data_IF_116931687198
#
_entry.id   IF_116931687198
#
_cell.length_a   1.000
_cell.length_b   1.000
_cell.length_c   1.000
_cell.angle_alpha   90.00
_cell.angle_beta   90.00
_cell.angle_gamma   90.00
#
_symmetry.space_group_name_H-M   'P 1'
#
loop_
_entity.id
_entity.type
_entity.pdbx_description
1 polymer ?
#
# COMPACT_ATOMS: atom_id res chain seq x y z
N UNK A 1 4.37 20.99 -32.16
CA UNK A 1 5.43 20.82 -33.09
C UNK A 1 6.17 20.09 -32.24
N UNK A 2 6.99 18.61 -32.05
CA UNK A 2 6.93 17.66 -30.85
C UNK A 2 7.14 16.82 -32.24
N UNK A 3 8.33 16.23 -32.05
CA UNK A 3 8.89 14.98 -33.26
C UNK A 3 8.62 13.72 -32.45
N UNK A 4 7.71 12.79 -32.68
CA UNK A 4 8.19 11.67 -32.03
C UNK A 4 9.05 10.65 -32.60
N UNK A 5 9.70 10.64 -31.57
CA UNK A 5 10.76 9.13 -31.68
C UNK A 5 9.91 7.90 -31.98
N UNK A 6 10.07 7.39 -33.03
CA UNK A 6 9.74 6.07 -33.58
C UNK A 6 11.12 5.35 -33.44
N UNK A 7 10.89 4.72 -32.49
CA UNK A 7 12.69 3.34 -32.24
C UNK A 7 11.82 2.51 -32.78
N UNK A 8 12.46 2.37 -33.74
CA UNK A 8 12.30 0.59 -35.13
C UNK A 8 13.18 0.09 -34.42
N UNK A 9 12.51 -0.96 -34.33
CA UNK A 9 13.45 -1.99 -33.96
C UNK A 9 13.48 -3.45 -35.11
N UNK A 10 14.52 -3.19 -35.99
CA UNK A 10 14.99 -4.14 -36.82
C UNK A 10 16.09 -4.92 -36.65
N UNK A 11 16.02 -6.34 -36.55
CA UNK A 11 16.78 -7.42 -36.36
C UNK A 11 18.35 -7.31 -36.49
N UNK A 12 18.97 -8.09 -35.79
CA UNK A 12 20.50 -8.26 -36.24
C UNK A 12 20.38 -9.95 -35.85
N UNK A 13 20.69 -10.25 -37.30
CA UNK A 13 20.76 -12.19 -37.08
C UNK A 13 21.66 -12.71 -36.19
N UNK A 14 21.60 -13.95 -36.02
CA UNK A 14 22.15 -14.95 -35.13
C UNK A 14 22.82 -16.32 -36.00
N UNK A 15 24.27 -16.41 -35.65
CA UNK A 15 24.13 -17.79 -36.33
C UNK A 15 25.37 -18.10 -35.40
N UNK A 16 25.38 -19.71 -35.06
CA UNK A 16 26.56 -20.71 -34.55
C UNK A 16 26.43 -20.88 -33.09
N UNK A 17 25.64 -21.80 -32.63
CA UNK A 17 26.21 -22.22 -31.35
C UNK A 17 25.03 -23.02 -30.64
N UNK A 18 24.72 -24.52 -30.54
CA UNK A 18 24.40 -25.40 -30.32
C UNK A 18 24.22 -25.64 -28.26
N UNK A 19 23.43 -25.52 -27.84
CA UNK A 19 22.32 -26.23 -26.90
C UNK A 19 22.21 -25.80 -25.78
N UNK A 20 21.10 -24.54 -25.84
CA UNK A 20 20.01 -24.28 -24.50
C UNK A 20 18.62 -23.61 -25.33
N UNK A 21 18.49 -24.22 -26.69
CA UNK A 21 17.36 -23.19 -27.73
C UNK A 21 15.90 -23.90 -26.57
N UNK A 22 15.10 -23.43 -25.97
CA UNK A 22 13.82 -23.14 -25.69
C UNK A 22 13.57 -21.55 -26.20
N UNK A 23 13.46 -21.14 -26.93
CA UNK A 23 13.06 -19.88 -27.77
C UNK A 23 11.59 -19.42 -27.04
N UNK A 24 12.13 -19.13 -25.77
CA UNK A 24 10.94 -18.27 -24.83
C UNK A 24 11.28 -17.23 -25.15
N UNK A 25 10.26 -16.53 -25.69
CA UNK A 25 10.88 -15.09 -25.77
C UNK A 25 10.50 -14.59 -23.62
N UNK A 26 11.60 -13.26 -23.87
CA UNK A 26 11.61 -12.87 -22.59
C UNK A 26 10.32 -12.55 -21.77
N UNK A 27 9.27 -12.08 -22.52
CA UNK A 27 7.80 -12.04 -22.03
C UNK A 27 7.12 -12.98 -21.72
N UNK A 28 7.62 -13.85 -22.33
CA UNK A 28 6.74 -15.40 -21.60
C UNK A 28 7.55 -16.01 -20.45
N UNK A 29 8.43 -15.93 -20.26
CA UNK A 29 9.06 -16.40 -19.32
C UNK A 29 8.34 -15.56 -18.06
N UNK A 30 8.58 -14.84 -17.69
CA UNK A 30 7.91 -12.94 -16.88
C UNK A 30 6.24 -13.62 -16.74
N UNK A 31 5.41 -14.03 -17.45
CA UNK A 31 4.38 -14.31 -17.60
C UNK A 31 3.66 -15.89 -17.01
N UNK A 32 4.79 -16.51 -17.31
CA UNK A 32 4.58 -18.11 -15.74
C UNK A 32 4.68 -17.82 -14.56
N UNK A 33 5.05 -16.27 -14.02
CA UNK A 33 4.71 -16.37 -12.48
C UNK A 33 3.81 -15.46 -12.09
N UNK A 34 3.44 -15.85 -10.70
CA UNK A 34 2.06 -15.08 -10.10
C UNK A 34 2.61 -13.46 -10.50
N UNK A 35 1.30 -12.57 -10.79
CA UNK A 35 0.95 -11.15 -10.53
C UNK A 35 1.81 -10.71 -9.82
N UNK A 36 2.25 -9.04 -9.20
CA UNK A 36 3.14 -8.41 -7.87
C UNK A 36 4.63 -9.88 -7.23
N UNK A 37 4.70 -10.58 -8.50
CA UNK A 37 6.09 -11.34 -7.65
C UNK A 37 7.42 -10.50 -8.38
N UNK A 38 8.46 -11.16 -7.83
CA UNK A 38 10.03 -10.34 -8.31
C UNK A 38 9.87 -11.01 -9.85
N UNK A 39 9.11 -12.57 -10.29
CA UNK A 39 9.30 -12.98 -11.39
C UNK A 39 9.18 -11.79 -12.35
N UNK A 40 7.97 -11.63 -12.28
CA UNK A 40 7.25 -10.62 -13.15
C UNK A 40 8.11 -9.38 -13.66
N UNK A 41 8.75 -8.86 -12.70
CA UNK A 41 9.72 -7.43 -13.26
C UNK A 41 11.25 -8.13 -13.60
N UNK A 42 11.39 -9.55 -13.23
CA UNK A 42 13.20 -9.89 -13.87
C UNK A 42 13.24 -9.52 -14.90
N UNK A 43 14.62 -9.21 -15.29
CA UNK A 43 15.39 -9.09 -17.13
C UNK A 43 15.91 -10.37 -17.00
N UNK A 44 16.20 -11.11 -18.44
CA UNK A 44 16.93 -12.28 -18.43
C UNK A 44 18.69 -11.59 -17.88
N UNK A 45 19.38 -12.80 -17.70
CA UNK A 45 20.34 -12.81 -16.66
C UNK A 45 21.53 -12.72 -17.38
N UNK A 46 22.25 -11.12 -17.13
CA UNK A 46 23.48 -10.84 -18.41
C UNK A 46 24.78 -10.77 -17.69
N UNK A 47 25.67 -10.44 -18.30
CA UNK A 47 26.86 -10.87 -17.26
C UNK A 47 27.53 -11.77 -16.23
N UNK A 48 27.18 -12.90 -16.89
CA UNK A 48 27.23 -14.49 -16.36
C UNK A 48 28.13 -15.12 -16.76
N UNK A 49 29.03 -15.87 -15.59
CA UNK A 49 30.64 -15.72 -16.12
C UNK A 49 30.59 -17.22 -15.37
N UNK A 50 31.78 -18.18 -15.54
CA UNK A 50 32.34 -19.04 -14.69
C UNK A 50 32.93 -18.93 -13.92
N UNK A 51 33.21 -19.37 -12.51
CA UNK A 51 34.02 -19.30 -11.78
C UNK A 51 36.26 -19.74 -11.94
N UNK A 52 35.58 -20.59 -13.19
CA UNK A 52 37.37 -20.76 -13.76
C UNK A 52 37.91 -19.33 -14.68
N UNK A 53 36.86 -18.77 -15.16
CA UNK A 53 37.32 -17.55 -16.10
C UNK A 53 38.06 -16.64 -15.34
N UNK A 54 39.05 -16.22 -16.21
CA UNK A 54 40.14 -14.83 -15.71
C UNK A 54 39.42 -13.73 -15.87
N UNK A 55 40.07 -12.90 -14.96
CA UNK A 55 39.77 -11.29 -14.92
C UNK A 55 40.20 -10.93 -16.86
N UNK A 56 41.26 -11.08 -17.18
CA UNK A 56 41.28 -10.93 -18.38
C UNK A 56 39.95 -11.15 -19.51
N UNK A 57 39.86 -12.33 -19.48
CA UNK A 57 38.81 -13.37 -20.47
C UNK A 57 37.10 -12.61 -20.05
N UNK A 58 36.90 -12.24 -19.03
CA UNK A 58 36.01 -11.77 -18.45
C UNK A 58 35.70 -10.06 -18.84
N UNK A 59 36.91 -9.38 -18.73
CA UNK A 59 36.79 -7.99 -19.54
C UNK A 59 36.35 -7.86 -20.67
N UNK A 60 37.26 -8.74 -21.48
CA UNK A 60 37.17 -9.00 -22.68
C UNK A 60 35.58 -9.30 -23.66
N UNK A 61 34.96 -10.07 -23.18
CA UNK A 61 33.72 -10.46 -22.77
C UNK A 61 32.71 -9.21 -22.18
N UNK A 62 32.73 -8.81 -21.57
CA UNK A 62 32.10 -7.78 -21.17
C UNK A 62 32.06 -6.30 -22.08
N UNK A 63 33.11 -5.97 -22.73
CA UNK A 63 33.73 -4.98 -23.67
C UNK A 63 32.44 -5.08 -24.87
N UNK A 64 32.20 -6.15 -24.98
CA UNK A 64 31.16 -6.57 -26.08
C UNK A 64 29.59 -6.28 -25.20
N UNK A 65 29.73 -6.61 -24.22
CA UNK A 65 28.06 -6.85 -23.45
C UNK A 65 27.56 -5.62 -22.62
N UNK A 66 28.68 -4.49 -22.35
CA UNK A 66 28.47 -3.57 -22.16
C UNK A 66 27.91 -2.24 -23.13
N UNK A 67 27.66 -3.03 -24.58
CA UNK A 67 27.53 -1.46 -25.75
C UNK A 67 25.63 -1.68 -25.58
N UNK A 68 25.53 -3.37 -25.43
CA UNK A 68 24.12 -3.24 -25.81
C UNK A 68 23.15 -3.37 -24.39
N UNK A 69 23.92 -3.19 -23.27
CA UNK A 69 23.55 -3.47 -21.35
C UNK A 69 23.90 -2.72 -20.82
N UNK A 70 23.59 -2.01 -19.73
CA UNK A 70 24.12 -1.53 -18.18
C UNK A 70 23.95 -2.78 -17.41
N UNK A 71 25.49 -2.95 -17.41
CA UNK A 71 25.94 -3.81 -16.32
C UNK A 71 26.51 -3.38 -15.29
N UNK A 72 26.43 -3.40 -13.76
CA UNK A 72 27.05 -3.48 -12.68
C UNK A 72 27.68 -4.12 -12.04
N UNK A 73 27.39 -5.46 -12.33
CA UNK A 73 27.45 -6.63 -11.54
C UNK A 73 28.07 -7.60 -12.70
N UNK A 74 29.24 -8.55 -12.72
CA UNK A 74 29.71 -9.93 -13.20
C UNK A 74 29.08 -11.16 -12.20
N UNK A 75 27.76 -11.91 -12.44
CA UNK A 75 27.53 -12.73 -11.91
C UNK A 75 28.25 -14.32 -11.63
N UNK A 76 28.70 -14.93 -11.20
CA UNK A 76 29.59 -16.14 -11.14
C UNK A 76 28.47 -17.25 -10.86
N UNK A 77 28.47 -18.01 -11.95
CA UNK A 77 27.33 -19.12 -12.19
C UNK A 77 28.53 -20.56 -12.28
N UNK A 78 28.12 -21.73 -11.91
CA UNK A 78 28.42 -23.08 -11.82
C UNK A 78 27.82 -23.76 -13.08
N UNK A 79 28.58 -24.83 -13.71
CA UNK A 79 27.89 -25.33 -15.13
C UNK A 79 26.35 -25.52 -14.86
N UNK A 80 25.85 -25.85 -13.64
CA UNK A 80 24.78 -26.25 -13.13
C UNK A 80 23.93 -25.28 -13.32
N UNK A 81 24.17 -24.08 -13.28
CA UNK A 81 23.53 -22.94 -13.17
C UNK A 81 23.35 -22.16 -12.56
N UNK A 82 23.90 -22.57 -10.85
CA UNK A 82 24.08 -22.21 -9.43
C UNK A 82 25.08 -20.76 -9.53
N UNK A 83 24.34 -19.76 -8.69
CA UNK A 83 24.79 -18.77 -8.60
C UNK A 83 25.81 -18.85 -7.18
N UNK A 84 26.89 -18.81 -7.49
CA UNK A 84 28.31 -18.95 -6.42
C UNK A 84 28.75 -17.62 -5.95
N UNK A 85 28.55 -16.32 -7.05
CA UNK A 85 29.25 -15.44 -6.29
C UNK A 85 28.62 -14.31 -7.39
N UNK A 86 28.87 -13.18 -7.31
CA UNK A 86 29.22 -11.55 -7.78
C UNK A 86 30.57 -10.96 -7.69
N UNK A 87 30.79 -10.37 -8.75
CA UNK A 87 32.00 -9.37 -8.92
C UNK A 87 31.54 -7.56 -9.36
N UNK A 88 31.89 -7.35 -8.67
CA UNK A 88 31.78 -5.67 -8.96
C UNK A 88 32.23 -5.24 -10.03
N UNK A 89 31.89 -4.62 -10.57
CA UNK A 89 32.84 -3.97 -12.16
C UNK A 89 33.69 -3.30 -11.63
N UNK A 90 33.83 -2.62 -10.40
CA UNK A 90 34.66 -1.98 -9.70
C UNK A 90 35.84 -2.59 -9.53
N UNK A 91 35.63 -3.64 -8.98
CA UNK A 91 36.57 -4.73 -8.96
C UNK A 91 37.64 -5.63 -9.84
N UNK A 92 36.89 -5.42 -10.93
CA UNK A 92 37.63 -5.76 -11.90
C UNK A 92 38.51 -5.18 -12.26
N UNK A 93 38.49 -3.98 -12.48
CA UNK A 93 39.33 -2.81 -12.56
C UNK A 93 40.50 -2.95 -12.03
N UNK A 94 40.56 -3.41 -10.72
CA UNK A 94 41.73 -3.42 -9.73
C UNK A 94 42.52 -5.28 -9.49
N UNK A 95 41.53 -6.03 -10.04
CA UNK A 95 42.33 -6.97 -10.13
C UNK A 95 43.34 -7.34 -11.15
N UNK A 96 44.43 -8.49 -10.85
CA UNK A 96 45.38 -9.13 -11.80
C UNK A 96 44.32 -9.55 -12.99
N UNK A 97 44.38 -9.01 -13.98
CA UNK A 97 44.07 -9.92 -15.40
C UNK A 97 44.28 -11.73 -15.68
N UNK A 98 45.07 -12.44 -14.66
CA UNK A 98 45.53 -13.44 -14.51
C UNK A 98 44.80 -14.33 -13.31
N UNK A 99 44.35 -13.17 -12.87
CA UNK A 99 43.10 -14.17 -11.58
C UNK A 99 42.03 -14.68 -12.31
N UNK A 100 41.67 -15.64 -11.44
CA UNK A 100 40.51 -16.21 -11.56
C UNK A 100 39.01 -15.21 -10.58
N UNK A 101 38.09 -15.68 -11.96
CA UNK A 101 37.08 -15.10 -10.96
C UNK A 101 36.47 -14.84 -9.58
N UNK A 102 37.01 -16.62 -9.12
CA UNK A 102 36.41 -17.45 -7.75
C UNK A 102 37.13 -16.73 -6.64
N UNK A 103 38.68 -16.33 -7.28
CA UNK A 103 39.36 -15.35 -6.31
C UNK A 103 39.01 -14.17 -5.65
N UNK A 104 38.16 -13.33 -6.30
CA UNK A 104 37.58 -12.26 -6.09
C UNK A 104 36.59 -12.06 -6.15
N UNK A 105 35.63 -12.89 -5.98
CA UNK A 105 34.18 -12.39 -6.27
C UNK A 105 33.67 -12.42 -4.97
N UNK A 106 32.83 -12.28 -4.31
CA UNK A 106 31.81 -12.26 -3.21
C UNK A 106 31.19 -13.02 -3.61
N UNK A 107 31.31 -14.21 -2.33
CA UNK A 107 30.30 -15.22 -2.20
C UNK A 107 29.27 -15.29 -1.63
N UNK A 108 28.51 -16.19 -1.96
CA UNK A 108 26.84 -16.27 -1.28
C UNK A 108 26.06 -15.03 -1.37
N UNK A 109 26.05 -14.49 -2.76
CA UNK A 109 25.50 -12.83 -2.89
C UNK A 109 24.18 -13.28 -2.47
N UNK A 110 23.23 -12.14 -2.07
CA UNK A 110 22.22 -11.96 -1.94
C UNK A 110 21.17 -12.09 -2.92
N UNK A 111 19.91 -13.07 -3.10
CA UNK A 111 19.22 -13.06 -4.49
C UNK A 111 17.57 -12.96 -3.49
N UNK A 112 16.92 -13.00 -4.80
CA UNK A 112 15.43 -12.88 -4.68
C UNK A 112 14.83 -13.96 -5.46
N UNK A 113 14.08 -14.68 -4.34
CA UNK A 113 13.19 -16.17 -5.03
C UNK A 113 11.87 -15.42 -6.45
N UNK A 114 11.86 -16.09 -7.20
CA UNK A 114 10.57 -15.38 -8.20
C UNK A 114 9.66 -15.24 -7.98
N UNK A 115 9.07 -16.43 -7.39
CA UNK A 115 7.75 -16.55 -6.53
C UNK A 115 7.33 -15.41 -5.07
N UNK A 116 8.91 -14.63 -4.77
CA UNK A 116 8.55 -13.66 -4.00
C UNK A 116 7.85 -12.70 -4.13
N UNK A 117 6.62 -12.38 -3.37
CA UNK A 117 5.85 -10.86 -4.03
C UNK A 117 6.77 -9.76 -3.26
N UNK A 118 6.50 -8.62 -4.61
CA UNK A 118 7.24 -7.44 -4.41
C UNK A 118 7.50 -6.72 -3.66
N UNK A 119 5.97 -6.73 -2.66
CA UNK A 119 6.16 -6.13 -1.44
C UNK A 119 6.97 -6.48 -0.25
N UNK A 120 7.41 -8.21 -0.13
CA UNK A 120 8.30 -8.60 0.31
C UNK A 120 9.60 -8.39 0.21
N UNK A 121 9.73 -8.60 -1.29
CA UNK A 121 10.90 -8.41 -1.87
C UNK A 121 11.43 -6.72 -1.23
N UNK A 122 10.87 -5.52 -1.91
CA UNK A 122 10.92 -4.36 -1.59
C UNK A 122 11.59 -4.27 -0.13
N UNK A 123 11.17 -5.19 1.55
CA UNK A 123 11.47 -4.67 2.58
C UNK A 123 12.80 -5.71 2.67
N UNK A 124 13.08 -6.59 2.05
CA UNK A 124 14.71 -7.13 2.02
C UNK A 124 15.41 -6.27 1.34
N UNK A 125 15.20 -5.62 0.49
CA UNK A 125 15.99 -4.60 -0.37
C UNK A 125 15.76 -3.68 0.20
N UNK A 126 15.55 -2.98 1.83
CA UNK A 126 15.50 -1.75 1.41
C UNK A 126 16.51 -1.12 2.14
N UNK A 127 17.20 -2.22 2.57
CA UNK A 127 18.72 -1.81 3.47
C UNK A 127 19.63 -1.57 2.98
N UNK A 128 19.78 -2.74 1.32
CA UNK A 128 20.88 -3.20 0.64
C UNK A 128 21.42 -2.18 -0.54
N UNK A 129 20.70 -1.27 -0.77
CA UNK A 129 20.75 -0.33 -2.10
C UNK A 129 21.57 -1.01 -3.25
N UNK A 130 21.30 -2.04 -3.78
CA UNK A 130 22.06 -2.17 -4.65
C UNK A 130 21.00 -2.30 -5.85
N UNK A 131 21.94 -1.89 -6.82
CA UNK A 131 21.98 -1.37 -8.18
C UNK A 131 20.56 -2.70 -9.00
N UNK A 132 21.02 -3.65 -8.84
CA UNK A 132 20.42 -5.10 -9.55
C UNK A 132 20.35 -6.21 -8.23
N UNK A 133 19.51 -7.21 -8.25
CA UNK A 133 19.58 -8.37 -7.70
C UNK A 133 19.30 -9.42 -8.48
N UNK A 134 20.31 -10.13 -8.28
CA UNK A 134 20.04 -11.77 -9.18
C UNK A 134 18.82 -12.45 -8.64
N UNK A 135 18.23 -13.12 -9.45
CA UNK A 135 16.82 -13.87 -8.87
C UNK A 135 17.16 -15.18 -9.47
N UNK A 136 17.15 -15.93 -8.42
CA UNK A 136 17.29 -17.34 -7.68
C UNK A 136 16.01 -18.01 -7.53
N UNK A 137 16.00 -19.36 -8.25
CA UNK A 137 15.24 -20.73 -8.02
C UNK A 137 15.72 -21.68 -7.42
N UNK A 138 15.75 -22.35 -6.45
CA UNK A 138 16.64 -23.18 -5.96
C UNK A 138 18.05 -23.22 -6.25
N UNK A 139 18.61 -21.62 -5.74
CA UNK A 139 19.96 -21.38 -6.24
C UNK A 139 20.54 -21.09 -7.56
N UNK A 140 19.97 -21.05 -8.62
CA UNK A 140 20.02 -21.07 -9.88
C UNK A 140 19.79 -19.33 -10.25
N UNK A 141 20.46 -19.05 -10.75
CA UNK A 141 20.05 -17.64 -11.48
C UNK A 141 19.51 -17.90 -12.58
N UNK A 142 17.71 -17.49 -12.48
CA UNK A 142 16.71 -17.63 -13.27
C UNK A 142 16.53 -16.00 -14.50
N UNK A 143 17.33 -14.94 -13.31
CA UNK A 143 16.99 -13.73 -13.87
C UNK A 143 17.63 -12.59 -12.87
N UNK A 144 17.50 -11.35 -13.93
CA UNK A 144 17.94 -10.12 -12.66
C UNK A 144 17.08 -9.13 -12.52
N UNK A 145 16.57 -8.31 -11.56
CA UNK A 145 15.72 -7.45 -10.90
C UNK A 145 16.36 -6.54 -10.79
N UNK A 146 16.33 -4.83 -11.17
CA UNK A 146 16.60 -3.61 -11.25
C UNK A 146 16.13 -2.89 -9.88
N UNK A 147 16.88 -2.38 -9.10
CA UNK A 147 16.29 -1.70 -7.44
C UNK A 147 15.56 -0.92 -8.06
N UNK A 148 15.15 -0.26 -9.26
CA UNK A 148 14.51 1.08 -9.67
C UNK A 148 13.53 0.38 -9.93
N UNK A 149 13.34 -0.88 -10.50
CA UNK A 149 11.72 -1.84 -10.71
C UNK A 149 11.24 -1.87 -9.96
N UNK A 150 12.09 -2.47 -8.68
CA UNK A 150 11.14 -2.58 -7.43
C UNK A 150 10.39 -1.42 -6.65
N UNK A 151 11.48 -0.47 -6.56
CA UNK A 151 10.82 1.29 -6.03
C UNK A 151 9.46 1.73 -6.81
N UNK A 152 9.71 1.40 -8.16
CA UNK A 152 8.64 2.05 -9.09
C UNK A 152 7.54 1.19 -9.02
N UNK A 153 7.31 -0.22 -8.54
CA UNK A 153 6.27 -0.55 -8.41
C UNK A 153 5.49 -0.24 -7.04
N UNK A 154 6.69 -0.06 -6.24
CA UNK A 154 6.13 0.16 -4.59
C UNK A 154 5.62 1.76 -4.35
N UNK A 155 5.96 2.52 -5.22
CA UNK A 155 5.57 3.79 -5.65
C UNK A 155 4.29 3.88 -6.19
N UNK A 156 4.35 3.13 -7.17
CA UNK A 156 2.86 2.93 -7.39
C UNK A 156 1.32 2.37 -6.73
N UNK A 157 1.88 1.07 -5.88
CA UNK A 157 1.04 0.77 -4.73
C UNK A 157 0.86 1.52 -3.55
N UNK A 158 2.00 2.68 -3.56
CA UNK A 158 1.88 3.54 -2.69
C UNK A 158 0.66 4.56 -2.57
N UNK A 159 1.14 4.97 -3.90
CA UNK A 159 0.13 6.40 -4.58
C UNK A 159 -1.32 5.80 -4.90
N UNK A 160 -1.50 4.61 -5.21
CA UNK A 160 -2.90 4.27 -5.47
C UNK A 160 -4.09 3.73 -3.95
N UNK A 161 -3.53 3.48 -2.82
CA UNK A 161 -3.65 3.44 -1.74
C UNK A 161 -4.65 4.43 -1.17
N UNK A 162 -4.72 5.59 -1.16
CA UNK A 162 -5.63 6.80 -0.91
C UNK A 162 -6.75 6.86 -1.92
N UNK A 163 -6.62 6.27 -3.31
CA UNK A 163 -7.83 6.09 -3.99
C UNK A 163 -8.06 4.88 -3.47
N UNK A 164 -7.91 3.28 -3.29
CA UNK A 164 -8.46 1.88 -3.03
C UNK A 164 -9.04 2.44 -1.81
N UNK A 165 -8.84 2.84 -1.01
CA UNK A 165 -9.46 3.32 0.31
C UNK A 165 -11.00 3.55 0.32
N UNK A 166 -11.13 4.78 -0.84
CA UNK A 166 -12.80 4.91 -1.09
C UNK A 166 -13.16 4.52 -2.70
N UNK A 167 -12.31 3.28 -2.68
CA UNK A 167 -13.25 2.35 -4.23
C UNK A 167 -12.97 2.58 -5.23
N UNK A 168 -11.49 3.27 -5.35
CA UNK A 168 -11.02 4.26 -6.58
C UNK A 168 -10.09 2.41 -7.26
N UNK A 169 -10.42 2.21 -8.37
CA UNK A 169 -9.35 1.04 -8.94
C UNK A 169 -7.91 1.56 -9.13
N UNK A 170 -6.72 1.23 -8.65
CA UNK A 170 -5.63 1.11 -9.17
C UNK A 170 -4.76 1.62 -10.35
N UNK A 171 -5.86 1.17 -11.39
CA UNK A 171 -5.55 1.29 -12.99
C UNK A 171 -5.85 2.65 -13.26
N UNK A 172 -6.60 2.97 -12.54
CA UNK A 172 -7.01 4.40 -12.77
C UNK A 172 -6.41 5.36 -12.82
N UNK A 173 -6.48 6.17 -14.17
CA UNK A 173 -5.80 7.43 -14.47
C UNK A 173 -6.25 8.62 -15.10
N UNK A 174 -5.62 10.19 -14.66
CA UNK A 174 -6.59 11.15 -15.47
C UNK A 174 -6.94 11.02 -17.22
N UNK A 175 -5.92 9.97 -17.63
CA UNK A 175 -6.44 9.57 -18.92
C UNK A 175 -7.25 8.41 -18.90
N UNK A 176 -7.75 7.71 -18.18
CA UNK A 176 -9.11 6.69 -18.32
C UNK A 176 -9.97 7.28 -19.36
N UNK A 177 -10.78 6.90 -20.09
CA UNK A 177 -12.29 7.31 -20.49
C UNK A 177 -13.47 6.80 -19.55
N UNK A 178 -14.07 8.14 -19.23
CA UNK A 178 -15.16 8.13 -18.81
C UNK A 178 -16.07 7.09 -18.57
N UNK A 179 -16.43 6.49 -19.46
CA UNK A 179 -17.18 5.28 -19.06
C UNK A 179 -16.73 3.91 -18.36
N UNK A 180 -15.69 4.04 -18.43
CA UNK A 180 -14.17 2.90 -17.50
C UNK A 180 -14.29 3.47 -16.42
N UNK A 181 -14.16 4.96 -16.06
CA UNK A 181 -14.07 5.31 -14.47
C UNK A 181 -15.76 5.10 -13.95
N UNK A 182 -16.85 5.49 -14.99
CA UNK A 182 -18.22 4.73 -14.47
C UNK A 182 -17.99 3.63 -13.88
N UNK A 183 -17.95 2.66 -14.07
CA UNK A 183 -17.92 1.11 -14.14
C UNK A 183 -16.78 0.67 -12.75
N UNK A 184 -15.62 1.53 -12.63
CA UNK A 184 -15.08 1.51 -11.68
C UNK A 184 -15.54 1.85 -10.10
N UNK A 185 -15.90 3.02 -10.53
CA UNK A 185 -16.76 3.37 -9.51
C UNK A 185 -17.66 3.68 -9.04
N UNK A 186 -18.86 3.41 -10.14
CA UNK A 186 -20.29 3.05 -9.51
C UNK A 186 -20.64 1.59 -8.65
N UNK A 187 -20.00 0.59 -8.38
CA UNK A 187 -20.43 -0.49 -7.72
C UNK A 187 -20.43 0.17 -6.28
N UNK A 188 -19.49 0.58 -6.01
CA UNK A 188 -18.34 1.43 -4.98
C UNK A 188 -19.47 2.54 -4.07
N UNK A 189 -20.04 3.27 -5.24
CA UNK A 189 -20.64 3.79 -4.59
C UNK A 189 -22.21 3.93 -4.23
N UNK A 190 -22.96 2.57 -4.89
CA UNK A 190 -23.55 2.31 -4.66
C UNK A 190 -23.56 1.08 -3.14
N UNK A 191 -22.60 0.65 -2.95
CA UNK A 191 -22.21 -0.07 -1.85
C UNK A 191 -22.41 0.83 -0.81
N UNK A 192 -21.46 1.81 -1.05
CA UNK A 192 -21.45 3.16 -0.15
C UNK A 192 -22.72 3.99 0.30
N UNK A 193 -23.91 3.88 -0.79
CA UNK A 193 -25.36 4.29 -0.72
C UNK A 193 -25.93 3.27 0.41
N UNK A 194 -25.64 2.35 -0.42
CA UNK A 194 -26.17 1.00 0.41
C UNK A 194 -25.71 1.16 2.39
N UNK A 195 -24.93 1.30 2.72
CA UNK A 195 -24.48 1.28 4.26
C UNK A 195 -24.77 2.82 5.01
N UNK A 196 -24.90 3.46 3.79
CA UNK A 196 -25.34 4.86 3.89
C UNK A 196 -26.88 5.46 4.80
N UNK A 197 -28.01 4.06 4.36
CA UNK A 197 -29.06 3.77 4.91
C UNK A 197 -29.18 3.22 6.13
N UNK A 198 -28.19 2.88 6.65
CA UNK A 198 -27.96 2.23 8.18
C UNK A 198 -28.22 3.53 8.88
N UNK A 199 -27.24 4.25 8.45
CA UNK A 199 -27.15 5.27 9.39
C UNK A 199 -28.23 5.82 9.34
N UNK A 200 -28.80 6.56 7.99
CA UNK A 200 -30.13 7.42 8.28
C UNK A 200 -31.33 6.10 8.74
N UNK A 201 -31.62 5.16 8.75
CA UNK A 201 -32.67 4.01 9.44
C UNK A 201 -32.56 4.32 11.53
N UNK A 202 -30.83 4.64 12.07
CA UNK A 202 -30.78 5.26 13.04
C UNK A 202 -31.12 5.93 13.00
N UNK A 203 -31.02 7.20 12.68
CA UNK A 203 -32.08 8.81 12.54
C UNK A 203 -33.32 8.86 12.65
N UNK A 204 -33.67 7.50 11.84
CA UNK A 204 -35.25 7.43 11.83
C UNK A 204 -35.89 7.13 12.68
N UNK A 205 -35.22 6.08 13.64
CA UNK A 205 -35.33 5.44 14.97
C UNK A 205 -35.61 6.70 15.86
N UNK A 206 -35.09 7.30 15.57
CA UNK A 206 -34.99 9.03 16.85
C UNK A 206 -35.65 10.05 16.24
N UNK A 207 -36.67 9.50 15.43
CA UNK A 207 -37.22 10.88 14.92
C UNK A 207 -38.39 11.54 15.77
N UNK A 208 -38.81 11.01 16.81
CA UNK A 208 -39.55 11.72 18.01
C UNK A 208 -38.59 12.60 18.38
N UNK A 209 -37.06 12.07 19.13
CA UNK A 209 -36.44 12.74 19.86
C UNK A 209 -36.00 14.44 18.99
N UNK A 210 -36.18 14.12 17.71
CA UNK A 210 -35.69 15.05 16.63
C UNK A 210 -36.78 16.19 16.67
N UNK A 211 -37.93 15.66 16.37
CA UNK A 211 -39.19 16.56 16.70
C UNK A 211 -39.78 16.65 18.08
N UNK A 212 -38.90 16.80 18.81
CA UNK A 212 -39.04 17.39 20.17
C UNK A 212 -38.05 18.14 20.93
N UNK A 213 -36.80 18.20 19.67
CA UNK A 213 -35.63 18.95 20.37
C UNK A 213 -34.53 18.84 18.99
N UNK A 214 -35.03 20.02 18.01
CA UNK A 214 -34.82 20.56 16.30
C UNK A 214 -33.39 20.68 15.99
N UNK A 215 -32.93 20.97 17.69
CA UNK A 215 -31.41 21.87 17.23
C UNK A 215 -31.06 20.61 17.52
N UNK A 216 -30.97 19.50 17.42
CA UNK A 216 -30.30 18.14 17.47
C UNK A 216 -29.83 17.96 16.24
N UNK A 217 -30.75 18.48 15.41
CA UNK A 217 -30.66 17.95 13.91
C UNK A 217 -29.59 18.82 13.38
N UNK A 218 -28.87 20.04 13.88
CA UNK A 218 -28.34 20.92 13.29
C UNK A 218 -27.05 20.15 13.50
N UNK A 219 -26.30 19.62 14.72
CA UNK A 219 -25.82 18.80 15.26
C UNK A 219 -24.84 17.80 14.77
N UNK A 220 -25.76 17.16 13.95
CA UNK A 220 -25.51 16.06 13.30
C UNK A 220 -24.51 15.48 12.63
N UNK A 221 -24.37 16.34 11.03
CA UNK A 221 -23.18 16.43 10.06
C UNK A 221 -22.05 17.31 11.33
N UNK A 222 -22.20 17.90 12.47
CA UNK A 222 -21.19 17.94 13.21
C UNK A 222 -20.27 16.66 13.98
N UNK A 223 -20.98 15.75 13.93
CA UNK A 223 -20.71 14.71 14.77
C UNK A 223 -20.28 13.52 13.54
N UNK A 224 -21.48 13.06 12.91
CA UNK A 224 -20.67 12.67 11.89
C UNK A 224 -19.45 12.93 11.34
N UNK A 225 -18.84 14.41 10.72
CA UNK A 225 -18.05 14.46 10.29
C UNK A 225 -16.92 14.66 10.97
N UNK A 226 -17.08 14.70 12.47
CA UNK A 226 -15.97 14.84 12.88
C UNK A 226 -15.56 13.74 13.56
N UNK A 227 -16.42 12.74 13.90
CA UNK A 227 -16.11 11.32 14.05
C UNK A 227 -15.58 10.52 12.66
N UNK A 228 -16.03 10.52 11.79
CA UNK A 228 -15.40 10.34 10.37
C UNK A 228 -14.27 10.63 10.31
N UNK A 229 -13.30 12.01 10.48
CA UNK A 229 -12.36 12.49 10.30
C UNK A 229 -11.39 11.72 10.94
N UNK A 230 -11.69 11.13 12.65
CA UNK A 230 -11.19 10.47 13.48
C UNK A 230 -10.82 9.30 13.20
N UNK A 231 -11.86 8.36 12.28
CA UNK A 231 -11.75 7.07 11.90
C UNK A 231 -10.61 7.14 10.51
N UNK A 232 -10.94 8.26 9.91
CA UNK A 232 -9.96 7.91 9.01
C UNK A 232 -8.67 8.70 8.81
N UNK A 233 -7.86 9.17 9.94
CA UNK A 233 -6.84 9.35 10.75
C UNK A 233 -5.89 8.35 10.78
N UNK A 234 -6.90 7.37 12.16
CA UNK A 234 -6.75 6.28 12.35
C UNK A 234 -6.16 4.93 11.42
N UNK A 235 -7.29 5.17 10.41
CA UNK A 235 -7.21 3.89 9.16
C UNK A 235 -5.83 4.37 8.34
N UNK A 236 -5.60 5.71 8.13
CA UNK A 236 -4.74 5.83 7.37
C UNK A 236 -2.87 5.66 8.10
N UNK A 237 -3.01 5.68 9.10
CA UNK A 237 -1.90 5.14 9.90
C UNK A 237 -1.69 4.01 10.24
N UNK A 238 -3.12 3.09 10.49
CA UNK A 238 -2.53 1.87 10.60
C UNK A 238 -2.54 1.29 9.17
N UNK A 239 -2.97 1.79 7.96
CA UNK A 239 -2.67 1.29 6.42
C UNK A 239 -1.35 1.42 6.42
N UNK A 240 -0.73 2.86 6.80
CA UNK A 240 0.50 2.81 6.25
C UNK A 240 1.55 1.85 7.06
N UNK A 241 1.54 1.85 7.97
CA UNK A 241 2.27 0.67 8.84
C UNK A 241 2.13 -0.29 8.99
N UNK A 242 1.02 -0.55 7.95
CA UNK A 242 1.03 -2.72 7.41
C UNK A 242 1.88 -1.98 6.17
N UNK A 243 1.88 -1.41 5.29
CA UNK A 243 2.54 -1.24 3.95
C UNK A 243 3.86 -0.70 4.13
N UNK A 244 4.44 -0.33 5.06
CA UNK A 244 6.03 -0.63 5.28
C UNK A 244 6.28 -1.57 6.31
N UNK A 245 5.52 -2.48 6.61
CA UNK A 245 5.95 -3.22 7.39
C UNK A 245 6.83 -3.51 9.28
N UNK A 246 5.46 -1.88 9.76
CA UNK A 246 6.13 -1.57 11.15
C UNK A 246 5.55 -2.13 12.15
N UNK A 247 4.31 -2.85 11.63
CA UNK A 247 3.52 -3.50 12.04
C UNK A 247 3.88 -5.06 12.35
N UNK A 248 4.43 -5.29 13.12
CA UNK A 248 5.07 -6.86 13.67
C UNK A 248 3.88 -7.40 13.80
N UNK A 249 3.81 -8.77 14.17
CA UNK A 249 2.91 -10.04 14.94
C UNK A 249 2.83 -9.59 16.08
N UNK A 250 1.66 -9.84 16.59
CA UNK A 250 1.41 -9.50 18.17
C UNK A 250 1.22 -8.25 18.55
N UNK A 251 1.40 -6.98 17.70
CA UNK A 251 1.35 -5.49 18.05
C UNK A 251 -0.26 -5.04 17.89
N UNK A 252 -1.04 -5.74 16.97
CA UNK A 252 -2.30 -5.60 16.69
C UNK A 252 -2.72 -4.85 17.59
N UNK A 253 -3.09 -5.72 19.15
CA UNK A 253 -3.94 -4.82 20.12
C UNK A 253 -3.07 -3.65 20.61
N UNK A 254 -1.99 -3.47 20.53
CA UNK A 254 -1.15 -1.93 20.71
C UNK A 254 -1.70 -0.58 20.09
N UNK A 255 -1.53 -0.51 18.77
CA UNK A 255 -2.16 0.20 17.59
C UNK A 255 -3.31 0.17 18.13
N UNK A 256 -4.67 -0.79 18.51
CA UNK A 256 -5.83 -0.40 18.44
C UNK A 256 -6.09 0.36 19.45
N UNK A 257 -5.53 -0.29 20.92
CA UNK A 257 -5.57 0.57 22.21
C UNK A 257 -4.80 2.07 21.97
N UNK A 258 -4.12 2.13 21.43
CA UNK A 258 -3.30 3.63 20.88
C UNK A 258 -4.10 4.35 20.41
N UNK A 259 -4.89 4.29 18.97
CA UNK A 259 -6.16 4.61 18.45
C UNK A 259 -7.50 4.80 19.48
N UNK A 260 -7.31 4.14 20.56
CA UNK A 260 -8.56 4.41 21.05
C UNK A 260 -8.49 5.15 21.67
N UNK A 261 -7.50 5.48 22.54
CA UNK A 261 -6.50 6.58 23.60
C UNK A 261 -6.74 7.72 22.82
N UNK A 262 -6.29 8.09 21.54
CA UNK A 262 -6.01 9.24 20.72
C UNK A 262 -7.78 9.43 20.16
N UNK A 263 -8.27 8.79 20.16
CA UNK A 263 -9.89 9.23 19.97
C UNK A 263 -10.74 9.82 21.26
N UNK A 264 -9.96 8.75 22.50
CA UNK A 264 -10.86 9.55 23.49
C UNK A 264 -10.52 11.12 23.79
N UNK A 265 -9.08 10.98 23.97
CA UNK A 265 -8.34 12.34 23.92
C UNK A 265 -9.00 13.57 23.33
N UNK A 266 -8.72 13.60 21.86
CA UNK A 266 -9.07 14.44 20.78
C UNK A 266 -11.04 14.18 20.74
N UNK A 267 -11.09 13.10 21.13
CA UNK A 267 -13.19 13.67 21.62
C UNK A 267 -13.30 14.57 22.40
N UNK A 268 -12.54 14.33 23.88
CA UNK A 268 -12.56 15.61 24.59
C UNK A 268 -12.49 16.86 24.39
N UNK A 269 -11.18 17.22 23.59
CA UNK A 269 -10.66 18.26 22.90
C UNK A 269 -11.62 18.96 22.14
N UNK A 270 -12.22 17.78 20.99
CA UNK A 270 -12.82 18.64 20.53
C UNK A 270 -14.38 18.51 20.62
N UNK A 271 -14.92 17.29 21.71
CA UNK A 271 -16.43 17.37 22.43
C UNK A 271 -16.42 18.97 23.37
N UNK A 272 -15.65 19.10 23.89
CA UNK A 272 -15.77 20.61 24.60
C UNK A 272 -16.24 21.50 23.71
N UNK A 273 -14.96 21.83 22.74
CA UNK A 273 -15.14 22.78 21.81
C UNK A 273 -16.97 22.77 21.03
N UNK A 274 -17.10 21.32 20.10
CA UNK A 274 -18.45 20.73 20.12
C UNK A 274 -20.01 21.41 21.08
N UNK A 275 -19.59 20.91 22.43
CA UNK A 275 -20.21 21.16 23.52
C UNK A 275 -20.80 23.40 23.68
N UNK A 276 -19.71 23.68 24.13
CA UNK A 276 -19.65 25.11 23.70
C UNK A 276 -20.43 25.48 22.69
N UNK A 277 -20.43 25.17 21.04
CA UNK A 277 -21.02 25.25 20.15
C UNK A 277 -22.47 25.27 20.61
N UNK A 278 -22.87 23.97 20.93
CA UNK A 278 -24.30 23.80 21.71
C UNK A 278 -24.60 24.76 22.29
N UNK A 279 -24.04 24.64 23.41
CA UNK A 279 -24.27 25.31 24.23
C UNK A 279 -24.77 27.09 23.84
N UNK A 280 -24.26 27.54 23.44
CA UNK A 280 -24.75 29.04 22.37
C UNK A 280 -25.45 29.06 21.70
N UNK A 281 -25.61 27.76 20.86
CA UNK A 281 -26.78 28.02 19.79
C UNK A 281 -27.95 27.73 20.37
N UNK A 282 -28.32 26.50 21.53
CA UNK A 282 -29.25 26.32 21.98
C UNK A 282 -30.04 27.53 23.31
N UNK A 283 -28.96 28.30 23.81
CA UNK A 283 -29.27 29.16 24.81
C UNK A 283 -29.64 30.42 23.71
N UNK A 284 -29.41 30.81 22.37
CA UNK A 284 -29.56 31.54 21.74
C UNK A 284 -30.72 31.43 20.93
N UNK A 285 -31.28 30.35 21.07
CA UNK A 285 -32.98 29.73 21.00
C UNK A 285 -33.84 29.72 22.52
N UNK A 286 -32.90 30.28 23.23
CA UNK A 286 -33.74 30.51 24.27
C UNK A 286 -34.12 29.17 25.22
N UNK A 287 -33.77 27.68 24.51
CA UNK A 287 -33.52 26.78 25.15
C UNK A 287 -33.57 26.18 26.89
N UNK A 288 -34.15 26.35 27.39
CA UNK A 288 -33.70 25.84 29.14
C UNK A 288 -32.95 25.09 29.56
N UNK A 289 -32.67 23.97 28.79
CA UNK A 289 -31.79 22.74 28.65
C UNK A 289 -30.52 22.51 27.71
N UNK A 290 -30.36 24.25 27.24
CA UNK A 290 -28.74 24.50 26.48
C UNK A 290 -27.71 23.70 27.46
N UNK A 291 -27.56 23.99 28.62
CA UNK A 291 -26.12 23.23 29.42
C UNK A 291 -26.18 21.56 29.31
N UNK A 292 -27.49 21.25 29.19
CA UNK A 292 -27.87 19.52 29.39
C UNK A 292 -27.43 19.41 27.97
N UNK A 293 -28.07 19.43 26.73
CA UNK A 293 -27.66 19.77 25.60
C UNK A 293 -26.07 19.59 24.81
N UNK A 294 -25.88 20.86 25.76
CA UNK A 294 -24.07 20.83 25.35
C UNK A 294 -23.14 19.67 26.08
N UNK A 295 -23.23 19.51 27.38
CA UNK A 295 -23.36 17.93 27.83
C UNK A 295 -22.94 17.02 27.08
N UNK A 296 -24.60 16.59 26.67
CA UNK A 296 -24.95 15.41 25.48
C UNK A 296 -23.91 15.24 24.22
N UNK A 297 -24.02 16.72 23.62
CA UNK A 297 -22.69 16.82 22.51
C UNK A 297 -21.43 16.56 22.82
N UNK A 298 -20.88 16.93 24.22
CA UNK A 298 -19.44 16.50 24.55
C UNK A 298 -19.49 14.79 24.40
N UNK A 299 -20.23 14.62 25.63
CA UNK A 299 -20.26 12.64 25.74
C UNK A 299 -20.72 12.32 24.72
N UNK A 300 -21.46 12.40 23.74
CA UNK A 300 -21.46 11.92 22.37
C UNK A 300 -20.33 11.69 21.35
N UNK A 301 -19.63 13.03 21.28
CA UNK A 301 -18.61 13.31 20.44
C UNK A 301 -17.09 11.98 21.01
N UNK A 302 -17.08 12.39 22.43
CA UNK A 302 -15.90 11.34 22.94
C UNK A 302 -16.28 10.12 22.66
N UNK A 303 -17.36 9.55 22.83
CA UNK A 303 -17.85 8.15 22.69
C UNK A 303 -18.11 7.68 21.15
N UNK A 304 -18.33 8.56 19.83
CA UNK A 304 -18.24 8.29 19.06
C UNK A 304 -16.69 8.32 18.28
N UNK A 305 -15.69 9.76 18.74
CA UNK A 305 -14.56 9.62 18.79
C UNK A 305 -13.52 8.04 19.07
N UNK A 306 -13.82 7.85 19.93
CA UNK A 306 -13.32 6.24 20.56
C UNK A 306 -14.00 5.29 19.74
N UNK A 307 -15.17 4.90 19.79
CA UNK A 307 -15.74 3.99 18.08
C UNK A 307 -14.45 4.56 16.97
N UNK A 308 -14.47 5.62 16.52
CA UNK A 308 -14.05 5.71 15.16
C UNK A 308 -12.49 5.53 15.30
N UNK A 309 -11.49 5.98 16.59
CA UNK A 309 -10.45 5.38 16.22
C UNK A 309 -9.72 3.83 16.25
N UNK A 310 -11.48 3.32 17.29
CA UNK A 310 -11.14 1.34 16.99
C UNK A 310 -11.46 1.02 16.17
N UNK A 311 -12.54 1.70 14.65
CA UNK A 311 -12.90 0.82 13.79
C UNK A 311 -11.96 1.68 12.78
N UNK A 312 -11.30 2.47 12.89
CA UNK A 312 -9.72 2.82 11.85
C UNK A 312 -8.72 1.44 12.15
N UNK A 313 -8.52 1.53 13.22
CA UNK A 313 -7.63 0.55 13.42
C UNK A 313 -8.19 -1.32 13.13
N UNK A 314 -9.19 -1.49 13.85
CA UNK A 314 -9.75 -2.28 13.55
C UNK A 314 -10.03 -3.04 11.79
N UNK A 315 -10.52 -2.31 11.37
CA UNK A 315 -11.17 -2.17 9.97
C UNK A 315 -10.19 -2.97 9.04
N UNK A 316 -8.62 -2.17 9.07
CA UNK A 316 -7.80 -3.14 7.89
C UNK A 316 -6.88 -4.05 8.36
N UNK A 317 -7.38 -4.44 9.89
CA UNK A 317 -6.87 -5.68 10.25
C UNK A 317 -7.45 -6.80 10.32
N UNK A 318 -9.22 -6.55 10.71
CA UNK A 318 -9.85 -7.56 9.64
C UNK A 318 -9.34 -8.16 8.22
N UNK A 319 -9.72 -6.97 7.45
CA UNK A 319 -9.79 -7.32 5.77
C UNK A 319 -8.76 -7.83 5.81
N UNK A 320 -7.32 -7.76 6.27
CA UNK A 320 -5.99 -8.49 6.48
C UNK A 320 -6.01 -9.89 6.98
N UNK A 321 -6.64 -10.02 7.91
CA UNK A 321 -7.18 -11.24 8.39
C UNK A 321 -8.04 -12.60 7.77
N UNK A 322 -8.84 -11.91 6.83
CA UNK A 322 -9.72 -12.45 5.79
C UNK A 322 -8.91 -12.49 4.36
N UNK A 323 -8.09 -12.40 4.50
CA UNK A 323 -7.36 -12.44 3.47
C UNK A 323 -7.46 -11.33 1.97
N UNK A 324 -8.18 -10.34 2.29
CA UNK A 324 -8.51 -9.15 1.97
C UNK A 324 -7.75 -7.99 1.51
N UNK A 325 -7.87 -7.37 0.55
CA UNK A 325 -6.79 -6.15 0.36
C UNK A 325 -6.80 -5.25 1.82
N UNK A 326 -6.60 -4.95 2.77
CA UNK A 326 -6.44 -3.62 3.95
C UNK A 326 -7.16 -2.63 3.20
N UNK A 327 -6.62 -1.94 2.65
CA UNK A 327 -7.13 -0.61 1.82
C UNK A 327 -8.51 -0.71 1.15
N UNK A 328 -8.91 -1.52 0.07
CA UNK A 328 -9.63 -1.83 -0.34
C UNK A 328 -11.11 -1.52 0.16
N UNK A 329 -11.81 -0.37 -0.03
CA UNK A 329 -13.01 0.24 0.56
C UNK A 329 -13.05 0.04 2.07
N UNK A 330 -11.84 0.32 2.64
CA UNK A 330 -11.62 0.31 4.48
C UNK A 330 -12.43 1.63 4.75
N UNK A 331 -12.63 2.67 4.02
CA UNK A 331 -13.26 3.88 4.16
C UNK A 331 -15.00 4.15 4.40
N UNK A 332 -15.67 2.61 3.47
CA UNK A 332 -17.12 2.71 3.71
C UNK A 332 -17.55 2.03 5.14
N UNK A 333 -16.44 0.96 5.01
CA UNK A 333 -17.24 0.36 6.10
C UNK A 333 -17.03 1.37 7.58
N UNK A 334 -15.82 1.81 7.44
CA UNK A 334 -15.04 2.82 8.46
C UNK A 334 -16.49 4.14 8.76
N UNK A 335 -17.07 4.71 7.27
CA UNK A 335 -17.86 5.75 7.69
C UNK A 335 -19.16 5.62 7.98
N UNK A 336 -19.60 4.16 7.82
CA UNK A 336 -20.68 3.60 8.07
C UNK A 336 -20.47 3.12 9.41
N UNK A 337 -19.61 3.07 10.27
CA UNK A 337 -19.76 2.40 11.58
C UNK A 337 -19.08 3.64 12.55
N UNK A 338 -18.51 4.75 11.65
CA UNK A 338 -18.56 5.89 12.57
C UNK A 338 -20.03 6.69 12.69
N UNK A 339 -20.36 6.58 11.41
CA UNK A 339 -21.69 7.34 11.59
C UNK A 339 -23.06 6.55 12.25
N UNK A 340 -23.13 5.28 12.55
CA UNK A 340 -23.87 4.72 12.84
C UNK A 340 -23.58 4.96 15.01
N UNK A 341 -22.28 4.97 14.74
CA UNK A 341 -22.38 5.16 16.12
C UNK A 341 -22.21 6.80 16.64
N UNK A 342 -21.86 7.68 15.85
CA UNK A 342 -21.77 9.30 16.19
C UNK A 342 -23.01 9.40 16.86
N UNK A 343 -24.25 8.92 15.41
CA UNK A 343 -25.99 9.47 15.62
C UNK A 343 -26.48 8.94 16.28
N UNK A 344 -26.38 7.33 16.61
CA UNK A 344 -26.62 6.58 17.38
C UNK A 344 -26.42 6.82 19.31
N UNK A 345 -24.89 7.38 19.27
CA UNK A 345 -24.72 7.73 20.74
C UNK A 345 -25.40 8.54 20.81
N UNK A 346 -25.53 9.76 19.94
CA UNK A 346 -25.88 11.26 20.14
C UNK A 346 -27.39 11.59 20.68
N UNK A 347 -28.21 10.55 19.57
CA UNK A 347 -29.73 10.43 19.57
C UNK A 347 -29.88 9.76 20.99
N UNK A 348 -29.61 8.78 21.23
CA UNK A 348 -29.54 7.85 22.86
C UNK A 348 -29.52 8.86 23.75
N UNK A 349 -27.62 9.56 23.99
CA UNK A 349 -27.97 10.30 24.90
C UNK A 349 -28.84 11.15 25.32
N UNK A 350 -29.19 12.23 24.14
CA UNK A 350 -30.26 13.06 24.18
C UNK A 350 -31.27 12.92 24.86
N UNK A 351 -32.00 11.50 23.70
CA UNK A 351 -33.55 10.80 24.90
C UNK A 351 -33.11 10.41 26.09
N UNK A 352 -32.20 9.98 26.57
CA UNK A 352 -32.35 9.42 27.75
C UNK A 352 -32.29 10.63 29.11
N UNK A 353 -31.17 11.88 28.32
CA UNK A 353 -30.79 12.68 29.60
C UNK A 353 -31.34 13.68 29.16
N UNK A 354 -32.45 14.28 28.40
CA UNK A 354 -32.83 15.20 28.15
C UNK A 354 -34.03 15.56 27.99
N UNK A 355 -35.21 14.26 27.03
CA UNK A 355 -36.34 13.91 27.27
C UNK A 355 -36.50 13.23 28.48
#
# INVERSE_FOLDING_TARGET
MGEEVSLDRTSVGADGGDALSADVSPLALNLSFPEGSVGRLMDPPVGVFSPGMTVGEAVEELRELVKGAFITYAFVVEDDGRLVGVVVMRDLLFADRSQRLADIMLRDPFSLGPQLPTREAMQLVLNRHYPVYPVCDDGRLVGLVRGAALFREQAIEISAQPGAMVGVEKEERLSTPWPTSLKFRHPWLQLNLLTAFLAAAVVGFFQKTIDELVVLAVFLPVLAGQSGNTGCQALAVALRGMTLGELRPGRERALVLKEGLLGLLNGTLVGLSAGVGMYVVARSQGNPKALLLALVVMLAMIGSCVVSGLSGALIPLTLKKLGADPATASSIFLTTATDVASMGLFLSLATLLVL
#
